data_IF_712218094005
#
_entry.id   IF_712218094005
#
_cell.length_a   1.000
_cell.length_b   1.000
_cell.length_c   1.000
_cell.angle_alpha   90.00
_cell.angle_beta   90.00
_cell.angle_gamma   90.00
#
_symmetry.space_group_name_H-M   'P 1'
#
loop_
_entity.id
_entity.type
_entity.pdbx_description
1 polymer ?
#
# COMPACT_ATOMS: atom_id res chain seq x y z
N UNK A 1 -19.05 -15.37 -65.70
CA UNK A 1 -18.27 -14.39 -64.40
C UNK A 1 -18.81 -14.33 -63.39
N UNK A 2 -18.19 -14.88 -62.37
CA UNK A 2 -18.17 -15.00 -61.23
C UNK A 2 -17.75 -13.74 -60.12
N UNK A 3 -18.40 -12.89 -59.90
CA UNK A 3 -17.75 -11.74 -58.76
C UNK A 3 -17.62 -12.36 -57.55
N UNK A 4 -16.34 -12.69 -57.09
CA UNK A 4 -16.24 -12.88 -55.39
C UNK A 4 -16.40 -11.62 -54.56
N UNK A 5 -16.96 -11.78 -53.69
CA UNK A 5 -17.08 -10.65 -53.01
C UNK A 5 -16.98 -11.12 -51.93
N UNK A 6 -15.56 -10.71 -51.69
CA UNK A 6 -14.54 -11.24 -50.39
C UNK A 6 -15.03 -9.63 -49.38
N UNK A 7 -16.10 -10.50 -48.49
CA UNK A 7 -16.15 -9.67 -46.99
C UNK A 7 -15.18 -9.85 -46.23
N UNK A 8 -14.55 -9.26 -45.87
CA UNK A 8 -13.35 -8.97 -44.70
C UNK A 8 -14.32 -8.67 -43.13
N UNK A 9 -14.58 -9.67 -43.18
CA UNK A 9 -15.31 -9.61 -41.34
C UNK A 9 -13.53 -9.51 -40.96
N UNK A 10 -13.71 -7.85 -40.08
CA UNK A 10 -12.44 -7.29 -39.56
C UNK A 10 -13.46 -7.71 -37.97
N UNK A 11 -12.02 -8.65 -37.26
CA UNK A 11 -12.55 -8.93 -36.02
C UNK A 11 -12.24 -8.21 -34.91
N UNK A 12 -13.20 -7.33 -34.63
CA UNK A 12 -13.20 -6.14 -33.88
C UNK A 12 -13.04 -6.71 -31.95
N UNK A 13 -11.52 -7.58 -31.79
CA UNK A 13 -10.92 -7.63 -30.47
C UNK A 13 -11.18 -6.75 -30.25
N UNK A 14 -12.14 -6.78 -29.03
CA UNK A 14 -12.82 -5.63 -27.96
C UNK A 14 -11.96 -6.60 -26.75
N UNK A 15 -10.57 -5.78 -26.55
CA UNK A 15 -9.96 -6.26 -24.92
C UNK A 15 -10.78 -5.44 -24.15
N UNK A 16 -11.85 -6.56 -23.58
CA UNK A 16 -12.57 -6.25 -22.40
C UNK A 16 -11.74 -6.17 -21.31
N UNK A 17 -10.77 -4.57 -21.00
CA UNK A 17 -9.95 -4.36 -19.29
C UNK A 17 -11.14 -4.73 -18.42
N UNK A 18 -10.78 -6.32 -17.88
CA UNK A 18 -11.72 -6.60 -16.36
C UNK A 18 -11.60 -5.26 -15.88
N UNK A 19 -11.93 -5.14 -15.30
CA UNK A 19 -12.09 -3.86 -13.85
C UNK A 19 -11.33 -5.03 -12.59
N UNK A 20 -10.10 -4.59 -12.13
CA UNK A 20 -9.65 -5.55 -11.44
C UNK A 20 -9.65 -4.30 -9.79
N UNK A 21 -9.83 -5.44 -8.93
CA UNK A 21 -10.26 -4.96 -7.45
C UNK A 21 -8.32 -4.88 -7.15
N UNK A 22 -8.14 -3.73 -6.24
CA UNK A 22 -6.82 -3.93 -5.93
C UNK A 22 -6.58 -3.98 -4.24
N UNK A 23 -6.46 -5.01 -3.86
CA UNK A 23 -6.33 -5.10 -2.23
C UNK A 23 -4.39 -3.83 -1.67
N UNK A 24 -5.05 -3.48 -0.98
CA UNK A 24 -4.11 -2.18 -0.06
C UNK A 24 -4.18 -3.11 1.06
N UNK A 25 -2.93 -3.42 1.54
CA UNK A 25 -2.86 -3.79 3.45
C UNK A 25 -2.93 -2.34 4.16
N UNK A 26 -3.73 -2.71 5.50
CA UNK A 26 -3.38 -1.48 5.95
C UNK A 26 -2.69 -2.28 7.51
N UNK A 27 -1.60 -1.87 8.01
CA UNK A 27 -0.69 -2.03 8.99
C UNK A 27 -0.23 -1.32 10.32
N UNK A 28 -1.35 -1.08 11.18
CA UNK A 28 -0.70 0.13 12.16
C UNK A 28 -1.22 -0.42 13.26
N UNK A 29 0.10 0.49 14.63
CA UNK A 29 -0.57 -0.34 15.89
C UNK A 29 -2.21 -0.22 16.68
N UNK A 30 -3.01 -1.13 16.11
CA UNK A 30 -4.69 -0.70 16.72
C UNK A 30 -4.65 -1.38 18.03
N UNK A 31 -3.74 -2.04 18.53
CA UNK A 31 -3.02 -2.74 20.16
C UNK A 31 -2.28 -1.40 20.49
N UNK A 32 -1.80 -1.24 21.78
CA UNK A 32 -0.58 -0.70 22.27
C UNK A 32 -0.46 0.91 22.15
N UNK A 33 0.94 1.64 22.57
CA UNK A 33 0.45 2.52 23.30
C UNK A 33 0.00 3.87 22.40
N UNK A 34 -0.76 3.44 20.85
CA UNK A 34 -0.52 4.61 20.05
C UNK A 34 -2.17 4.21 19.48
N UNK A 35 -3.05 2.97 19.72
CA UNK A 35 -4.34 1.97 19.47
C UNK A 35 -5.35 3.69 19.50
N UNK A 36 -5.82 4.98 20.04
CA UNK A 36 -6.36 5.76 20.23
C UNK A 36 -6.24 6.65 18.68
N UNK A 37 -4.96 6.66 18.04
CA UNK A 37 -4.46 7.64 17.00
C UNK A 37 -5.09 6.46 15.41
N UNK A 38 -4.76 5.51 15.78
CA UNK A 38 -4.63 4.53 14.73
C UNK A 38 -5.92 4.61 13.87
N UNK A 39 -7.55 4.27 14.80
CA UNK A 39 -8.52 3.92 13.66
C UNK A 39 -8.49 5.40 13.35
N UNK A 40 -8.57 6.34 13.29
CA UNK A 40 -8.57 7.79 12.74
C UNK A 40 -7.66 7.12 11.33
N UNK A 41 -6.48 6.85 11.13
CA UNK A 41 -5.37 7.11 10.52
C UNK A 41 -6.08 5.83 9.36
N UNK A 42 -6.08 5.22 10.10
CA UNK A 42 -7.17 3.74 9.03
C UNK A 42 -8.40 4.42 8.18
N UNK A 43 -9.23 5.06 8.87
CA UNK A 43 -10.17 5.94 7.98
C UNK A 43 -9.97 6.73 7.26
N UNK A 44 -8.97 7.25 7.35
CA UNK A 44 -8.59 8.36 6.50
C UNK A 44 -8.01 7.70 4.86
N UNK A 45 -7.32 6.64 5.09
CA UNK A 45 -7.14 5.85 4.41
C UNK A 45 -8.00 5.27 3.53
N UNK A 46 -9.24 4.55 4.00
CA UNK A 46 -10.07 3.80 3.58
C UNK A 46 -11.10 4.85 2.78
N UNK A 47 -10.82 6.08 3.01
CA UNK A 47 -11.36 7.05 2.32
C UNK A 47 -11.47 7.68 1.49
N UNK A 48 -9.98 7.56 1.67
CA UNK A 48 -8.95 7.77 -0.15
C UNK A 48 -9.30 6.70 -1.17
N UNK A 49 -9.24 5.59 -0.38
CA UNK A 49 -9.39 3.83 -1.63
C UNK A 49 -10.95 4.25 -1.90
N UNK A 50 -11.96 4.83 -1.37
CA UNK A 50 -13.23 4.95 -1.82
C UNK A 50 -13.45 5.60 -3.33
N UNK A 51 -13.30 7.40 -2.42
CA UNK A 51 -12.94 8.21 -3.45
C UNK A 51 -12.29 7.77 -4.72
N UNK A 52 -11.07 7.20 -4.73
CA UNK A 52 -10.26 7.01 -5.89
C UNK A 52 -11.24 5.69 -6.94
N UNK A 53 -11.74 5.12 -6.00
CA UNK A 53 -12.42 3.86 -6.58
C UNK A 53 -13.79 4.44 -7.12
N UNK A 54 -14.23 5.34 -6.86
CA UNK A 54 -15.91 6.41 -7.43
C UNK A 54 -15.43 7.25 -8.11
N UNK A 55 -14.02 7.72 -8.26
CA UNK A 55 -13.69 8.53 -8.86
C UNK A 55 -13.86 7.77 -10.88
N UNK A 56 -14.13 6.68 -10.97
CA UNK A 56 -13.81 6.03 -11.96
C UNK A 56 -12.66 6.22 -12.90
N UNK A 57 -11.59 7.27 -12.12
CA UNK A 57 -10.14 7.68 -12.77
C UNK A 57 -8.78 6.24 -13.15
N UNK A 58 -9.56 5.57 -12.18
CA UNK A 58 -8.58 3.99 -12.03
C UNK A 58 -8.48 3.46 -13.55
N UNK A 59 -7.37 2.79 -14.05
CA UNK A 59 -7.65 1.85 -15.12
C UNK A 59 -7.96 1.18 -15.23
N UNK A 60 -9.25 0.67 -16.22
CA UNK A 60 -9.82 -0.25 -16.47
C UNK A 60 -11.05 -0.36 -15.56
N UNK A 61 -11.45 0.47 -14.98
CA UNK A 61 -12.80 0.97 -13.97
C UNK A 61 -12.34 0.25 -12.53
N UNK A 62 -11.02 -0.11 -12.56
CA UNK A 62 -10.55 -0.79 -11.59
C UNK A 62 -11.28 -0.08 -9.41
N UNK A 63 -11.12 -0.71 -8.85
CA UNK A 63 -11.55 -0.11 -7.50
C UNK A 63 -10.28 -0.77 -6.60
N UNK A 64 -10.54 0.06 -5.26
CA UNK A 64 -9.38 -0.28 -4.30
C UNK A 64 -10.05 -0.97 -3.05
N UNK A 65 -9.83 -2.05 -2.84
CA UNK A 65 -10.49 -2.42 -1.38
C UNK A 65 -8.89 -2.69 -0.38
N UNK A 66 -9.30 -2.60 1.08
CA UNK A 66 -8.54 -2.96 2.12
C UNK A 66 -9.05 -3.72 3.03
N UNK A 67 -7.64 -4.28 3.78
CA UNK A 67 -7.25 -5.36 4.71
C UNK A 67 -6.29 -4.56 5.88
N UNK A 68 -7.12 -4.51 7.44
CA UNK A 68 -6.52 -4.27 8.23
C UNK A 68 -5.60 -5.75 8.72
N UNK A 69 -4.48 -4.87 9.46
CA UNK A 69 -3.85 -6.06 10.11
C UNK A 69 -3.45 -5.12 11.30
N UNK A 70 -2.66 -5.56 12.49
CA UNK A 70 -2.45 -4.65 13.97
C UNK A 70 -0.52 -5.18 13.68
N UNK A 71 0.20 -3.86 13.72
CA UNK A 71 1.12 -3.82 13.92
C UNK A 71 2.13 -3.88 15.47
N UNK A 72 1.00 -3.76 16.45
CA UNK A 72 1.08 -2.81 17.60
C UNK A 72 1.85 -1.91 18.13
N UNK A 73 2.97 -1.44 17.30
CA UNK A 73 3.49 -0.85 17.17
C UNK A 73 5.17 -0.76 17.62
N UNK A 74 5.03 -2.05 18.57
CA UNK A 74 6.38 -2.45 19.48
C UNK A 74 6.81 -3.63 19.40
N UNK A 75 5.99 -4.61 18.65
CA UNK A 75 6.59 -6.05 18.25
C UNK A 75 6.78 -6.00 17.13
N UNK A 76 8.25 -6.35 16.95
CA UNK A 76 8.34 -6.19 15.60
C UNK A 76 8.05 -7.86 14.57
N UNK A 77 8.32 -8.74 15.60
CA UNK A 77 8.17 -10.31 15.09
C UNK A 77 6.28 -10.04 14.98
N UNK A 78 5.59 -9.25 15.82
CA UNK A 78 4.15 -9.58 15.76
C UNK A 78 3.73 -8.60 14.41
N UNK A 79 4.20 -7.58 14.43
CA UNK A 79 4.33 -6.61 12.84
C UNK A 79 4.39 -7.46 11.80
N UNK A 80 5.76 -8.23 11.60
CA UNK A 80 5.97 -8.84 10.35
C UNK A 80 5.08 -9.91 10.48
N UNK A 81 4.82 -10.61 11.14
CA UNK A 81 3.73 -12.03 10.80
C UNK A 81 2.16 -11.24 9.99
N UNK A 82 2.05 -10.17 10.82
CA UNK A 82 0.59 -9.37 10.25
C UNK A 82 1.38 -9.24 9.23
N UNK A 83 2.03 -8.53 8.45
CA UNK A 83 2.52 -8.35 6.99
C UNK A 83 2.03 -9.30 6.32
N UNK A 84 2.99 -10.36 6.73
CA UNK A 84 2.89 -11.84 6.14
C UNK A 84 1.62 -12.43 5.76
N UNK A 85 0.85 -12.02 6.67
CA UNK A 85 -0.99 -11.97 6.43
C UNK A 85 -1.21 -11.67 5.65
N UNK A 86 -0.99 -10.05 5.29
CA UNK A 86 -1.31 -9.52 4.14
C UNK A 86 -0.63 -9.36 2.88
N UNK A 87 0.49 -10.09 2.96
CA UNK A 87 1.09 -10.47 1.61
C UNK A 87 -0.10 -12.13 1.06
N UNK A 88 -0.35 -12.99 2.07
CA UNK A 88 -0.60 -14.25 2.24
C UNK A 88 -2.40 -13.91 1.42
N UNK A 89 -3.00 -12.70 1.99
CA UNK A 89 -4.13 -12.39 1.44
C UNK A 89 -4.73 -11.47 -0.42
N UNK A 90 -3.34 -11.91 -0.29
CA UNK A 90 -3.07 -10.75 -2.26
C UNK A 90 -3.39 -9.39 -2.18
N UNK A 91 -2.62 -8.63 -1.15
CA UNK A 91 -2.44 -7.17 -0.89
C UNK A 91 -1.41 -6.75 -2.21
N UNK A 92 -1.25 -5.59 -2.97
CA UNK A 92 -0.41 -5.25 -3.76
C UNK A 92 0.43 -4.14 -3.48
N UNK A 93 0.48 -3.35 -1.95
CA UNK A 93 0.83 -2.26 -1.45
C UNK A 93 -0.18 -2.36 0.14
N UNK A 94 1.19 -2.24 0.40
CA UNK A 94 1.19 -1.66 2.51
C UNK A 94 0.88 0.14 2.67
N UNK A 95 -0.13 0.66 3.17
CA UNK A 95 0.23 1.64 3.77
C UNK A 95 0.41 1.31 5.40
N UNK A 96 1.20 1.77 6.10
CA UNK A 96 1.87 1.39 7.32
C UNK A 96 3.08 1.03 6.93
N UNK A 97 3.60 0.68 8.10
CA UNK A 97 3.25 0.90 9.09
C UNK A 97 3.69 2.38 10.05
N UNK A 98 3.15 2.41 11.57
CA UNK A 98 3.02 3.70 11.87
C UNK A 98 4.33 4.43 12.58
N UNK A 99 4.84 3.27 13.57
CA UNK A 99 5.79 3.24 14.17
C UNK A 99 7.25 3.29 13.50
N UNK A 100 8.20 3.40 13.99
CA UNK A 100 9.19 3.39 12.48
C UNK A 100 10.24 1.89 13.11
N UNK A 101 9.61 1.40 13.98
CA UNK A 101 10.64 0.42 14.31
C UNK A 101 9.93 -1.14 14.21
N UNK A 102 8.83 -0.67 13.86
CA UNK A 102 7.93 -1.77 13.20
C UNK A 102 7.84 -2.19 11.84
N UNK A 103 8.06 -0.12 11.56
CA UNK A 103 8.11 -0.03 10.03
C UNK A 103 9.46 -0.43 8.87
N UNK A 104 10.44 -0.55 9.81
CA UNK A 104 11.80 -1.04 9.67
C UNK A 104 11.95 -2.57 9.36
N UNK A 105 11.51 -3.07 10.37
CA UNK A 105 10.91 -4.60 10.17
C UNK A 105 9.85 -4.99 9.17
N UNK A 106 8.81 -4.52 9.32
CA UNK A 106 8.08 -5.19 7.99
C UNK A 106 8.58 -4.54 6.66
N UNK A 107 9.20 -3.48 6.51
CA UNK A 107 10.02 -3.27 5.08
C UNK A 107 10.93 -4.26 5.31
N UNK A 108 12.17 -4.62 5.54
CA UNK A 108 13.07 -5.58 5.62
C UNK A 108 13.16 -6.39 5.61
N UNK A 109 11.58 -7.45 5.87
CA UNK A 109 11.60 -9.10 6.31
C UNK A 109 10.81 -9.00 5.16
N UNK A 110 9.64 -8.23 5.11
CA UNK A 110 8.19 -8.84 4.44
C UNK A 110 8.29 -8.09 2.96
N UNK A 111 8.09 -6.58 2.74
CA UNK A 111 7.80 -5.80 1.88
C UNK A 111 8.90 -5.93 0.79
N UNK A 112 9.79 -5.82 0.79
CA UNK A 112 11.17 -5.52 0.20
C UNK A 112 11.48 -7.00 -0.44
N UNK A 113 11.57 -8.12 -0.05
CA UNK A 113 11.61 -9.82 -0.18
C UNK A 113 10.32 -9.95 -1.22
N UNK A 114 8.83 -9.48 -0.96
CA UNK A 114 7.72 -9.47 -1.90
C UNK A 114 7.76 -8.38 -3.13
N UNK A 115 8.38 -7.71 -3.19
CA UNK A 115 8.50 -6.53 -4.16
C UNK A 115 7.00 -5.65 -3.57
N UNK A 116 6.40 -5.31 -2.38
CA UNK A 116 5.56 -4.73 -2.29
C UNK A 116 5.92 -3.72 -1.80
N UNK A 117 5.44 -2.25 -2.23
CA UNK A 117 5.40 -1.01 -1.75
C UNK A 117 4.97 -0.89 -0.37
N UNK A 118 5.39 0.00 0.41
CA UNK A 118 4.86 0.66 1.24
C UNK A 118 5.04 2.01 1.43
N UNK A 119 3.60 2.97 1.89
CA UNK A 119 3.76 4.11 2.43
C UNK A 119 3.41 4.12 3.71
N UNK A 120 4.36 4.61 4.49
CA UNK A 120 3.94 5.07 6.04
C UNK A 120 3.47 6.32 6.22
N UNK A 121 2.42 6.01 7.32
CA UNK A 121 1.65 7.74 6.93
C UNK A 121 2.52 8.71 8.21
N UNK A 122 3.20 7.97 9.41
CA UNK A 122 4.03 8.67 10.30
C UNK A 122 5.62 8.37 10.97
N UNK A 123 6.09 6.92 10.16
CA UNK A 123 7.43 6.98 10.85
C UNK A 123 8.25 7.97 10.35
N UNK A 124 8.55 8.71 11.49
CA UNK A 124 9.98 9.90 11.13
C UNK A 124 11.31 9.15 11.44
N UNK A 125 11.83 7.87 11.54
CA UNK A 125 13.04 7.67 11.87
C UNK A 125 14.11 8.25 10.93
N UNK A 126 15.14 8.66 10.70
CA UNK A 126 16.23 8.86 10.00
C UNK A 126 16.62 7.43 9.38
N UNK A 127 16.66 6.61 10.04
CA UNK A 127 17.28 4.81 9.38
C UNK A 127 16.42 4.83 8.40
N UNK A 128 15.21 4.75 7.79
CA UNK A 128 14.05 5.09 7.04
C UNK A 128 14.51 5.48 5.22
N UNK A 129 15.54 6.73 5.87
CA UNK A 129 15.79 7.50 4.80
C UNK A 129 16.73 6.76 4.01
N UNK A 130 17.61 6.38 4.72
CA UNK A 130 18.87 5.05 4.18
C UNK A 130 18.85 3.76 3.90
N UNK A 131 17.56 3.05 3.99
CA UNK A 131 17.13 1.97 4.06
C UNK A 131 17.23 0.92 2.79
N UNK A 132 17.77 -0.09 3.08
CA UNK A 132 18.10 -1.06 1.64
C UNK A 132 16.29 -1.17 1.33
N UNK A 133 16.02 -0.58 0.25
CA UNK A 133 14.47 -0.43 0.37
C UNK A 133 13.53 -1.04 -1.02
N UNK A 134 14.95 -0.72 -2.25
CA UNK A 134 15.13 -1.04 -3.67
C UNK A 134 13.96 0.03 -4.44
N UNK A 135 13.55 0.75 -4.02
CA UNK A 135 12.22 2.24 -3.83
C UNK A 135 11.09 1.88 -4.16
N UNK A 136 10.69 0.84 -2.54
CA UNK A 136 9.59 0.39 -2.28
C UNK A 136 8.71 1.01 -1.09
N UNK A 137 10.14 2.14 -0.10
CA UNK A 137 9.16 3.09 0.60
C UNK A 137 9.60 4.55 0.33
N UNK A 138 7.96 4.46 1.16
CA UNK A 138 7.34 5.96 1.43
C UNK A 138 7.24 6.31 2.51
N UNK A 139 7.08 7.82 2.79
CA UNK A 139 6.45 8.10 4.11
C UNK A 139 5.85 9.47 3.65
N UNK A 140 4.86 10.10 4.24
CA UNK A 140 4.02 10.94 4.44
C UNK A 140 4.17 12.04 5.44
N UNK A 141 5.33 11.64 6.74
CA UNK A 141 5.81 12.41 7.34
C UNK A 141 7.15 12.99 6.81
N UNK A 142 7.56 13.67 7.74
CA UNK A 142 9.18 14.41 7.63
C UNK A 142 10.18 13.16 7.95
N UNK A 143 11.34 13.27 7.91
CA UNK A 143 12.23 12.75 8.52
C UNK A 143 12.63 13.59 10.34
N UNK A 144 12.91 13.06 11.61
CA UNK A 144 13.62 13.85 12.46
C UNK A 144 14.53 14.31 12.38
N UNK A 145 15.51 13.99 10.93
CA UNK A 145 16.57 14.44 11.01
C UNK A 145 16.40 16.15 10.73
N UNK A 146 15.50 16.09 9.48
CA UNK A 146 15.01 17.70 9.03
C UNK A 146 14.53 18.36 10.40
N UNK A 147 13.28 18.15 11.70
CA UNK A 147 13.13 18.39 12.40
C UNK A 147 14.23 18.93 13.55
N UNK A 148 15.66 17.89 13.61
CA UNK A 148 16.72 18.54 14.78
C UNK A 148 17.34 19.45 14.06
N UNK A 149 17.84 19.11 12.61
CA UNK A 149 18.06 20.81 11.52
C UNK A 149 17.40 22.16 12.13
N UNK A 150 16.04 21.84 12.17
CA UNK A 150 15.27 23.45 12.24
C UNK A 150 15.09 24.24 13.50
N UNK A 151 15.33 22.89 14.64
CA UNK A 151 15.46 23.61 16.27
C UNK A 151 17.11 23.70 16.48
N UNK A 152 17.68 23.79 15.92
CA UNK A 152 19.40 24.12 16.39
C UNK A 152 20.04 24.93 15.70
#
# INVERSE_FOLDING_TARGET
MIKFITTLLALFMFSTSYAKEVKVGIILGFTGPIESLTPGMAAGAELAFNEASDSGALLGGSTVSSIRADSTCIDSAAAASAAEFLISQGVTAIMGADCSGVTGAVLSNVAVPNGVPMISPSATSPALTTAEDNGLFFRTAPSDARGGEVLA
#
